data_IF_009276008301
#
_entry.id   IF_009276008301
#
_cell.length_a   1.000
_cell.length_b   1.000
_cell.length_c   1.000
_cell.angle_alpha   90.00
_cell.angle_beta   90.00
_cell.angle_gamma   90.00
#
_symmetry.space_group_name_H-M   'P 1'
#
loop_
_entity.id
_entity.type
_entity.pdbx_description
1 polymer ?
#
# COMPACT_ATOMS: atom_id res chain seq x y z
N UNK A 1 -39.23 78.81 6.23
CA UNK A 1 -37.97 79.31 6.32
C UNK A 1 -36.84 78.52 6.39
N UNK A 2 -35.96 78.86 5.83
CA UNK A 2 -34.84 79.32 6.26
C UNK A 2 -34.12 80.01 6.69
N UNK A 3 -32.71 79.72 7.62
CA UNK A 3 -31.52 78.73 7.30
C UNK A 3 -30.53 78.38 8.79
N UNK A 4 -29.94 77.73 8.31
CA UNK A 4 -28.10 77.72 9.09
C UNK A 4 -27.63 76.71 8.62
N UNK A 5 -26.58 76.91 7.65
CA UNK A 5 -25.29 76.02 7.91
C UNK A 5 -24.35 76.08 8.73
N UNK A 6 -24.00 74.62 9.00
CA UNK A 6 -22.43 75.01 9.55
C UNK A 6 -21.80 73.03 8.92
N UNK A 7 -20.54 73.73 8.99
CA UNK A 7 -19.71 72.88 8.17
C UNK A 7 -19.29 71.74 8.98
N UNK A 8 -18.85 70.68 8.51
CA UNK A 8 -18.12 69.48 9.07
C UNK A 8 -17.59 68.60 8.21
N UNK A 9 -16.21 69.09 7.53
CA UNK A 9 -15.33 67.99 7.36
C UNK A 9 -15.30 66.33 7.16
N UNK A 10 -15.21 66.43 5.72
CA UNK A 10 -14.95 65.02 4.92
C UNK A 10 -13.80 63.85 5.82
N UNK A 11 -13.57 63.05 6.42
CA UNK A 11 -12.61 61.73 6.87
C UNK A 11 -12.87 60.62 5.57
N UNK A 12 -12.50 60.06 4.93
CA UNK A 12 -12.46 59.04 4.05
C UNK A 12 -11.38 58.26 5.15
N UNK A 13 -11.47 57.06 5.38
CA UNK A 13 -10.73 56.29 6.45
C UNK A 13 -10.82 55.12 5.49
N UNK A 14 -9.64 55.10 4.24
CA UNK A 14 -10.07 53.88 3.69
C UNK A 14 -8.67 52.54 4.25
N UNK A 15 -9.93 51.98 5.07
CA UNK A 15 -9.33 50.57 5.02
C UNK A 15 -8.52 49.70 4.10
N UNK A 16 -7.34 49.83 3.63
CA UNK A 16 -6.76 48.88 3.34
C UNK A 16 -7.15 47.36 3.95
N UNK A 17 -7.54 46.76 3.53
CA UNK A 17 -7.66 45.26 3.70
C UNK A 17 -6.70 44.14 2.97
N UNK A 18 -5.44 44.24 3.06
CA UNK A 18 -4.45 43.66 2.47
C UNK A 18 -4.77 42.39 2.50
N UNK A 19 -4.98 41.85 1.17
CA UNK A 19 -5.34 40.24 1.20
C UNK A 19 -3.89 39.63 1.42
N UNK A 20 -4.07 38.74 2.34
CA UNK A 20 -2.93 38.06 2.99
C UNK A 20 -4.24 36.48 2.82
N UNK A 21 -4.64 35.74 1.80
CA UNK A 21 -5.03 34.63 2.02
C UNK A 21 -4.47 34.35 0.46
N UNK A 22 -3.72 34.40 0.41
CA UNK A 22 -3.15 33.53 -0.94
C UNK A 22 -1.96 32.72 -0.68
N UNK A 23 -0.79 32.61 0.64
CA UNK A 23 0.41 32.10 0.97
C UNK A 23 0.53 30.89 1.70
N UNK A 24 -0.81 31.10 2.39
CA UNK A 24 -1.08 29.89 3.46
C UNK A 24 -1.29 28.79 2.48
N UNK A 25 -2.30 29.03 1.30
CA UNK A 25 -3.30 27.80 0.92
C UNK A 25 -2.21 27.01 -0.01
N UNK A 26 -1.35 28.14 -0.76
CA UNK A 26 -0.19 27.27 -1.45
C UNK A 26 1.09 26.42 -0.96
N UNK A 27 1.44 26.94 0.29
CA UNK A 27 2.28 26.37 1.19
C UNK A 27 1.98 25.18 1.92
N UNK A 28 0.69 25.07 1.90
CA UNK A 28 0.11 23.64 2.99
C UNK A 28 -0.47 22.93 2.12
N UNK A 29 -0.87 22.93 0.75
CA UNK A 29 -0.77 21.83 -0.15
C UNK A 29 0.53 21.21 -0.88
N UNK A 30 1.60 22.04 -1.12
CA UNK A 30 2.82 21.93 -1.38
C UNK A 30 3.37 20.83 -0.20
N UNK A 31 3.31 21.19 0.71
CA UNK A 31 4.35 21.10 1.83
C UNK A 31 3.29 19.23 1.80
N UNK A 32 1.83 19.06 1.79
CA UNK A 32 1.01 18.18 1.73
C UNK A 32 1.24 17.32 0.77
N UNK A 33 1.85 17.33 -0.47
CA UNK A 33 1.93 16.85 -1.47
C UNK A 33 3.46 16.08 -1.22
N UNK A 34 4.68 17.34 -0.48
CA UNK A 34 6.53 16.16 -0.40
C UNK A 34 6.12 15.62 0.91
N UNK A 35 4.88 15.71 1.70
CA UNK A 35 4.92 14.61 2.51
C UNK A 35 4.22 12.82 2.15
N UNK A 36 3.07 13.27 1.34
CA UNK A 36 2.56 12.33 0.18
C UNK A 36 3.99 11.74 -0.59
N UNK A 37 4.73 12.50 -0.98
CA UNK A 37 5.80 11.64 -1.57
C UNK A 37 7.03 10.98 -1.33
N UNK A 38 7.10 11.88 0.18
CA UNK A 38 8.29 10.77 1.09
C UNK A 38 7.65 9.58 1.26
N UNK A 39 6.17 9.85 1.71
CA UNK A 39 5.16 8.47 1.85
C UNK A 39 5.54 7.31 1.16
N UNK A 40 5.29 7.58 -0.08
CA UNK A 40 5.35 6.36 -1.51
C UNK A 40 6.70 6.04 -1.31
N UNK A 41 7.79 7.03 -1.51
CA UNK A 41 9.04 6.50 -1.11
C UNK A 41 9.61 5.87 -0.22
N UNK A 42 9.24 5.67 0.78
CA UNK A 42 9.27 5.27 1.96
C UNK A 42 8.92 3.68 1.44
N UNK A 43 7.77 3.43 0.85
CA UNK A 43 6.83 2.08 0.74
C UNK A 43 7.81 1.50 -0.25
N UNK A 44 8.53 2.38 -1.16
CA UNK A 44 9.01 1.74 -2.20
C UNK A 44 10.54 1.64 -2.31
N UNK A 45 10.99 1.90 -1.29
CA UNK A 45 12.57 2.04 -1.48
C UNK A 45 13.06 1.62 0.10
N UNK A 46 12.53 1.71 1.34
CA UNK A 46 12.52 0.61 2.69
C UNK A 46 12.00 -0.52 3.48
N UNK A 47 12.93 -1.72 3.12
CA UNK A 47 12.85 -2.44 3.90
C UNK A 47 12.08 -2.76 5.17
N UNK A 48 10.92 -2.85 5.68
CA UNK A 48 10.54 -2.56 7.11
C UNK A 48 10.47 -3.80 7.58
N UNK A 49 10.63 -5.39 6.41
CA UNK A 49 10.90 -6.15 7.51
C UNK A 49 12.00 -7.13 6.97
N UNK A 50 11.96 -8.43 7.58
CA UNK A 50 13.45 -9.24 6.64
C UNK A 50 12.96 -9.91 5.28
N UNK A 51 13.70 -10.03 4.49
CA UNK A 51 13.05 -10.61 3.05
C UNK A 51 12.24 -11.83 3.17
N UNK A 52 11.93 -11.76 1.88
CA UNK A 52 11.23 -13.14 1.62
C UNK A 52 11.58 -14.01 0.97
N UNK A 53 12.59 -13.74 0.14
CA UNK A 53 13.70 -14.43 -1.14
C UNK A 53 14.23 -13.41 -1.56
N UNK A 54 15.46 -14.14 -2.02
CA UNK A 54 16.50 -13.49 -2.76
C UNK A 54 16.13 -12.97 -4.32
N UNK A 55 17.23 -12.41 -5.52
CA UNK A 55 17.07 -12.07 -6.67
C UNK A 55 16.82 -13.35 -7.40
N UNK A 56 18.10 -14.19 -7.19
CA UNK A 56 18.62 -15.44 -7.34
C UNK A 56 17.15 -16.65 -7.14
N UNK A 57 16.35 -16.71 -6.10
CA UNK A 57 15.04 -17.28 -5.94
C UNK A 57 13.70 -17.33 -6.76
N UNK A 58 14.01 -16.02 -6.91
CA UNK A 58 13.05 -15.17 -8.03
C UNK A 58 13.20 -15.76 -9.75
N UNK A 59 14.75 -15.32 -9.90
CA UNK A 59 15.07 -15.90 -11.17
C UNK A 59 14.84 -17.62 -11.37
N UNK A 60 14.88 -18.47 -10.84
CA UNK A 60 14.76 -19.58 -10.45
C UNK A 60 13.08 -20.37 -10.07
N UNK A 61 12.07 -19.33 -10.01
CA UNK A 61 11.06 -19.58 -9.04
C UNK A 61 10.23 -20.29 -10.49
N UNK A 62 10.08 -20.14 -11.79
CA UNK A 62 9.76 -20.71 -12.93
C UNK A 62 10.33 -22.69 -13.10
N UNK A 63 11.16 -22.93 -12.21
CA UNK A 63 11.56 -24.37 -12.11
C UNK A 63 10.06 -25.07 -11.28
N UNK A 64 9.52 -23.97 -10.10
CA UNK A 64 8.40 -24.77 -9.49
C UNK A 64 6.97 -24.84 -10.44
N UNK A 65 7.26 -23.98 -11.46
CA UNK A 65 5.73 -23.89 -12.07
C UNK A 65 5.17 -25.14 -12.64
N UNK A 66 4.20 -25.36 -12.64
CA UNK A 66 3.14 -26.34 -13.47
C UNK A 66 4.09 -26.49 -14.77
N UNK A 67 3.83 -28.09 -14.94
CA UNK A 67 4.79 -28.48 -16.13
C UNK A 67 4.89 -27.72 -17.51
N UNK A 68 3.59 -27.42 -17.97
CA UNK A 68 3.54 -26.77 -19.14
C UNK A 68 3.84 -25.49 -19.10
N UNK A 69 3.13 -24.49 -18.08
CA UNK A 69 4.56 -23.52 -17.68
C UNK A 69 5.65 -23.47 -17.59
N UNK A 70 6.44 -24.53 -16.93
CA UNK A 70 8.04 -24.46 -16.87
C UNK A 70 8.75 -24.79 -17.85
N UNK A 71 8.05 -25.49 -18.71
CA UNK A 71 8.65 -26.02 -20.32
C UNK A 71 8.47 -24.65 -21.12
N UNK A 72 7.64 -24.33 -21.29
CA UNK A 72 7.33 -22.70 -21.79
C UNK A 72 8.38 -21.42 -21.07
N UNK A 73 8.67 -21.60 -20.09
CA UNK A 73 9.19 -20.88 -19.86
C UNK A 73 11.04 -21.14 -19.62
N UNK A 74 11.30 -22.46 -19.46
CA UNK A 74 12.68 -22.75 -19.41
C UNK A 74 13.29 -22.48 -21.81
N UNK A 75 12.16 -22.22 -22.40
CA UNK A 75 12.67 -21.80 -23.86
C UNK A 75 13.06 -20.21 -23.64
N UNK A 76 12.02 -19.21 -22.63
CA UNK A 76 12.20 -17.79 -22.87
C UNK A 76 13.57 -17.23 -22.21
N UNK A 77 13.97 -15.95 -23.04
CA UNK A 77 14.75 -15.53 -22.34
C UNK A 77 14.59 -14.74 -20.39
N UNK A 78 15.49 -14.63 -20.11
CA UNK A 78 15.18 -14.27 -18.57
C UNK A 78 14.72 -12.92 -18.44
N UNK A 79 14.70 -11.86 -19.54
CA UNK A 79 13.89 -10.72 -19.28
C UNK A 79 11.95 -11.28 -19.36
N UNK A 80 11.86 -12.58 -20.28
CA UNK A 80 10.45 -12.96 -21.03
C UNK A 80 10.29 -13.65 -19.82
N UNK A 81 11.20 -14.44 -19.36
CA UNK A 81 10.62 -15.00 -17.77
C UNK A 81 10.30 -14.31 -16.56
N UNK A 82 10.90 -13.26 -16.96
CA UNK A 82 10.34 -11.97 -15.36
C UNK A 82 9.06 -11.54 -15.91
N UNK A 83 8.78 -11.69 -16.90
CA UNK A 83 7.41 -10.87 -17.37
C UNK A 83 6.43 -11.89 -16.71
N UNK A 84 6.97 -13.05 -17.30
CA UNK A 84 5.60 -14.06 -17.43
C UNK A 84 5.49 -14.26 -15.71
N UNK A 85 6.59 -14.42 -14.88
CA UNK A 85 6.54 -14.44 -13.21
C UNK A 85 5.38 -13.01 -13.15
N UNK A 86 6.02 -12.07 -13.13
CA UNK A 86 4.88 -10.93 -12.58
C UNK A 86 3.37 -11.18 -13.10
N UNK A 87 3.51 -11.49 -14.25
CA UNK A 87 1.66 -11.74 -14.71
C UNK A 87 1.33 -13.03 -13.96
N UNK A 88 1.94 -14.08 -13.37
CA UNK A 88 1.34 -15.61 -12.72
C UNK A 88 1.26 -14.93 -11.09
N UNK A 89 2.14 -13.74 -10.87
CA UNK A 89 2.01 -13.56 -9.44
C UNK A 89 1.16 -12.43 -8.58
N UNK A 90 0.89 -11.66 -10.00
CA UNK A 90 0.50 -10.68 -10.07
C UNK A 90 0.54 -9.15 -9.16
N UNK A 91 2.08 -9.40 -9.96
CA UNK A 91 3.43 -8.25 -9.72
C UNK A 91 3.16 -6.97 -11.39
N UNK A 92 3.64 -6.04 -10.47
CA UNK A 92 3.51 -4.53 -11.71
C UNK A 92 5.03 -4.06 -11.47
N UNK A 93 5.55 -3.36 -12.75
CA UNK A 93 6.66 -2.87 -12.65
C UNK A 93 5.98 -1.07 -11.62
N UNK A 94 6.92 -0.74 -10.71
CA UNK A 94 6.36 0.60 -10.67
C UNK A 94 6.15 1.80 -11.84
N UNK A 95 5.25 2.34 -11.67
CA UNK A 95 5.43 3.37 -12.40
C UNK A 95 6.43 4.81 -12.13
N UNK A 96 6.72 5.45 -13.39
CA UNK A 96 7.62 6.46 -13.32
C UNK A 96 9.08 6.28 -13.08
N UNK A 97 9.50 4.74 -12.05
CA UNK A 97 11.09 4.26 -12.32
C UNK A 97 11.75 3.68 -13.31
N UNK A 98 12.50 3.80 -14.02
CA UNK A 98 12.20 3.02 -15.27
C UNK A 98 13.60 2.12 -14.20
N UNK A 99 13.48 1.65 -13.19
CA UNK A 99 14.34 0.47 -12.71
C UNK A 99 13.97 -0.64 -12.85
N UNK A 100 12.36 -1.15 -13.40
CA UNK A 100 12.17 -2.46 -13.82
C UNK A 100 11.83 -3.21 -12.28
N UNK A 101 12.29 -2.11 -10.86
CA UNK A 101 11.68 -2.33 -9.44
C UNK A 101 10.53 -3.40 -9.72
N UNK A 102 9.79 -4.32 -8.64
CA UNK A 102 8.14 -4.25 -8.74
C UNK A 102 7.66 -3.73 -8.03
N UNK A 103 6.31 -2.86 -8.03
CA UNK A 103 5.87 -2.14 -7.03
C UNK A 103 5.55 -2.30 -5.37
N UNK A 104 4.81 -4.01 -5.64
CA UNK A 104 4.85 -4.80 -4.42
C UNK A 104 6.24 -5.25 -3.40
N UNK A 105 7.73 -4.94 -4.14
CA UNK A 105 8.69 -5.10 -3.07
C UNK A 105 9.39 -4.63 -3.64
N UNK A 106 9.73 -4.16 -1.84
CA UNK A 106 11.47 -3.50 -1.86
C UNK A 106 12.33 -4.34 -2.43
N UNK A 107 13.29 -4.39 -3.47
CA UNK A 107 14.27 -4.83 -3.53
C UNK A 107 15.82 -3.81 -3.30
N UNK A 108 16.62 -4.83 -2.59
CA UNK A 108 17.63 -4.37 -2.01
C UNK A 108 18.57 -4.26 -2.91
N UNK A 109 20.09 -3.39 -2.60
CA UNK A 109 21.11 -3.52 -3.54
C UNK A 109 21.76 -5.13 -3.57
N UNK A 110 21.85 -5.92 -2.07
CA UNK A 110 22.40 -7.31 -2.03
C UNK A 110 21.28 -8.11 -2.93
N UNK A 111 20.06 -7.95 -3.56
CA UNK A 111 18.92 -8.07 -3.94
C UNK A 111 17.75 -9.05 -2.92
N UNK A 112 17.80 -8.44 -1.86
CA UNK A 112 16.71 -9.10 -1.09
C UNK A 112 15.40 -8.32 -2.05
N UNK A 113 14.57 -9.35 -1.73
CA UNK A 113 13.07 -9.26 -1.92
C UNK A 113 12.22 -8.91 -0.21
N UNK A 114 12.02 -7.85 -0.14
CA UNK A 114 10.93 -7.64 0.79
C UNK A 114 9.69 -7.03 0.47
N UNK A 115 8.40 -7.97 0.61
CA UNK A 115 7.02 -7.36 0.29
C UNK A 115 7.30 -6.22 1.10
N UNK A 116 6.19 -5.12 0.09
CA UNK A 116 5.56 -4.24 1.01
C UNK A 116 4.10 -4.18 0.71
N UNK A 117 3.48 -2.91 1.24
CA UNK A 117 2.27 -2.81 1.40
C UNK A 117 1.03 -2.95 0.21
N UNK A 118 2.28 -2.42 -1.06
CA UNK A 118 1.53 -2.74 -2.19
C UNK A 118 1.25 -3.79 -2.80
N UNK A 119 1.84 -5.16 -2.46
CA UNK A 119 1.63 -6.52 -2.67
C UNK A 119 0.31 -6.77 -2.46
N UNK A 120 -0.71 -6.21 -1.78
CA UNK A 120 -1.86 -5.87 -1.69
C UNK A 120 -3.11 -5.02 -2.24
N UNK A 121 -1.95 -3.98 -2.14
CA UNK A 121 -2.47 -2.22 -2.22
C UNK A 121 -2.12 -1.63 -3.14
N UNK A 122 -1.75 -2.41 -4.00
CA UNK A 122 -0.58 -1.64 -5.72
C UNK A 122 -1.18 -2.69 -6.73
N UNK A 123 -2.22 -2.50 -7.05
CA UNK A 123 -2.76 -3.23 -8.57
C UNK A 123 -2.92 -2.58 -10.08
N UNK A 124 -3.56 -3.02 -10.78
CA UNK A 124 -3.53 -2.18 -12.16
C UNK A 124 -5.50 -1.83 -12.20
N UNK A 125 -5.46 -0.53 -12.79
CA UNK A 125 -6.58 -0.15 -13.70
C UNK A 125 -6.93 -0.23 -14.77
N UNK A 126 -7.25 -0.69 -15.79
CA UNK A 126 -7.25 -1.22 -17.05
C UNK A 126 -5.83 -1.72 -17.82
N UNK A 127 -5.15 -1.49 -17.08
CA UNK A 127 -3.33 -2.70 -17.16
C UNK A 127 -2.39 -1.64 -16.93
N UNK A 128 -2.95 -0.09 -16.23
CA UNK A 128 -1.53 0.41 -15.68
C UNK A 128 -1.85 0.34 -14.36
N UNK A 129 -0.50 0.17 -13.82
CA UNK A 129 -0.06 0.27 -12.48
C UNK A 129 -0.46 1.21 -11.71
N UNK A 130 -1.24 1.19 -10.62
CA UNK A 130 -1.91 2.04 -9.70
C UNK A 130 -1.57 1.72 -7.99
N UNK A 131 -0.42 2.63 -7.42
CA UNK A 131 -0.39 2.56 -6.21
C UNK A 131 -1.53 3.18 -5.63
N UNK A 132 -1.96 2.57 -4.73
CA UNK A 132 -3.46 2.33 -3.97
C UNK A 132 -4.39 1.70 -4.76
N UNK A 133 -4.43 1.29 -5.60
CA UNK A 133 -5.22 0.37 -6.56
C UNK A 133 -5.52 -1.15 -5.83
N UNK A 134 -6.66 -1.93 -5.83
CA UNK A 134 -6.52 -3.50 -4.72
C UNK A 134 -5.62 -4.17 -6.03
N UNK A 135 -4.81 -4.70 -5.42
CA UNK A 135 -3.56 -5.64 -6.11
C UNK A 135 -4.85 -7.14 -6.32
N UNK A 136 -6.31 -7.42 -7.29
CA UNK A 136 -7.05 -8.59 -7.78
C UNK A 136 -6.51 -9.65 -7.92
N UNK A 137 -5.04 -9.19 -8.32
CA UNK A 137 -4.17 -10.49 -8.71
C UNK A 137 -3.11 -11.40 -7.98
N UNK A 138 -2.63 -10.44 -7.04
CA UNK A 138 -1.84 -11.28 -6.23
C UNK A 138 -2.03 -12.30 -5.73
N UNK A 139 -0.82 -13.44 -6.22
CA UNK A 139 -0.88 -14.79 -6.18
C UNK A 139 -0.07 -15.00 -4.76
N UNK A 140 -0.39 -14.40 -3.53
CA UNK A 140 0.42 -14.84 -2.21
C UNK A 140 0.76 -16.13 -1.98
N UNK A 141 -0.28 -16.74 -1.99
CA UNK A 141 0.24 -18.34 -1.68
C UNK A 141 1.06 -19.01 -2.63
N UNK A 142 0.51 -19.23 -4.07
CA UNK A 142 1.63 -19.51 -4.95
C UNK A 142 2.85 -18.78 -4.97
N UNK A 143 3.37 -17.67 -4.98
CA UNK A 143 4.47 -17.21 -4.87
C UNK A 143 5.38 -17.54 -3.76
N UNK A 144 4.78 -17.97 -2.49
CA UNK A 144 5.66 -18.30 -0.95
C UNK A 144 5.77 -19.67 -1.23
N UNK A 145 4.49 -20.34 -1.41
CA UNK A 145 5.20 -22.18 -1.87
C UNK A 145 6.14 -22.39 -2.64
N UNK A 146 6.13 -21.56 -4.05
CA UNK A 146 6.79 -21.86 -5.13
C UNK A 146 7.89 -21.38 -4.83
N UNK A 147 8.23 -19.80 -3.98
CA UNK A 147 9.82 -19.60 -4.40
C UNK A 147 10.45 -20.40 -2.54
N UNK A 148 9.86 -20.97 -2.03
CA UNK A 148 9.93 -21.82 -0.87
C UNK A 148 10.91 -23.35 -1.45
N UNK A 149 10.06 -23.59 -2.21
CA UNK A 149 10.54 -25.02 -3.06
C UNK A 149 11.56 -24.78 -4.00
N UNK A 150 12.06 -23.42 -4.68
CA UNK A 150 13.38 -23.19 -5.20
C UNK A 150 14.54 -22.84 -3.59
N UNK A 151 13.86 -22.31 -2.49
CA UNK A 151 14.43 -22.10 -1.44
C UNK A 151 15.37 -23.41 -1.00
N UNK A 152 14.28 -24.69 -1.12
CA UNK A 152 14.94 -26.18 -0.52
C UNK A 152 15.69 -26.52 -1.45
N UNK A 153 15.43 -26.49 -2.92
CA UNK A 153 16.68 -26.85 -3.92
C UNK A 153 18.17 -26.20 -3.43
N UNK A 154 17.99 -24.49 -3.23
CA UNK A 154 19.17 -24.15 -3.31
C UNK A 154 19.86 -24.70 -1.96
N UNK A 155 19.26 -25.45 -1.11
CA UNK A 155 19.81 -25.51 0.44
C UNK A 155 19.33 -23.94 1.13
N UNK A 156 18.59 -23.00 1.02
CA UNK A 156 18.70 -22.11 1.73
C UNK A 156 17.71 -21.99 2.71
N UNK A 157 17.62 -21.65 4.09
CA UNK A 157 16.74 -21.54 4.95
C UNK A 157 15.80 -20.93 4.62
N UNK A 158 14.11 -21.29 5.21
CA UNK A 158 12.64 -21.21 5.05
C UNK A 158 12.81 -19.67 5.56
N UNK A 159 12.66 -18.83 4.90
CA UNK A 159 12.12 -17.58 5.66
C UNK A 159 10.88 -17.43 6.78
N UNK A 160 10.91 -15.97 7.35
CA UNK A 160 9.50 -15.99 8.42
C UNK A 160 8.33 -16.11 7.70
N UNK A 161 8.15 -16.12 6.07
CA UNK A 161 7.18 -16.07 5.64
C UNK A 161 6.78 -17.37 5.35
N UNK A 162 7.64 -18.45 4.81
CA UNK A 162 7.64 -19.97 4.72
C UNK A 162 6.82 -20.25 6.24
N UNK A 163 7.46 -20.23 7.37
CA UNK A 163 7.30 -20.60 8.73
C UNK A 163 5.91 -20.40 8.95
N UNK A 164 5.92 -19.01 9.07
CA UNK A 164 4.62 -18.33 8.89
C UNK A 164 3.21 -19.31 8.11
N UNK A 165 3.18 -19.19 6.94
CA UNK A 165 2.40 -19.96 5.96
C UNK A 165 2.25 -21.02 6.75
N UNK A 166 3.05 -21.97 7.39
CA UNK A 166 2.98 -23.82 8.17
C UNK A 166 1.77 -23.00 9.22
N UNK A 167 1.90 -21.92 10.08
CA UNK A 167 0.83 -22.25 11.16
C UNK A 167 -0.19 -21.29 11.20
N UNK A 168 -0.16 -20.25 9.81
CA UNK A 168 -1.33 -19.91 9.49
C UNK A 168 -1.59 -19.64 8.24
N UNK A 169 -2.24 -20.88 7.80
CA UNK A 169 -2.64 -20.93 6.25
C UNK A 169 -2.93 -19.81 5.36
N UNK A 170 -1.98 -19.72 4.27
CA UNK A 170 -2.68 -19.11 2.84
C UNK A 170 -3.67 -18.84 2.13
N UNK A 171 -4.46 -17.89 2.55
CA UNK A 171 -5.40 -17.85 1.50
C UNK A 171 -5.53 -18.72 -0.43
N UNK A 172 -6.24 -19.33 -0.08
CA UNK A 172 -5.70 -19.74 -1.80
C UNK A 172 -6.57 -19.32 -2.90
N UNK A 173 -7.00 -17.97 -2.86
CA UNK A 173 -7.50 -17.25 -3.85
C UNK A 173 -6.56 -16.20 -4.46
N UNK A 174 -6.60 -15.84 -5.40
CA UNK A 174 -5.65 -14.68 -6.11
C UNK A 174 -6.29 -13.44 -6.05
N UNK A 175 -5.84 -12.53 -5.51
CA UNK A 175 -6.34 -11.35 -5.34
C UNK A 175 -7.13 -10.78 -3.78
N UNK A 176 -7.29 -11.94 -3.17
CA UNK A 176 -8.17 -11.84 -2.22
C UNK A 176 -6.94 -12.38 -1.00
N UNK A 177 -6.84 -11.96 0.48
CA UNK A 177 -5.89 -12.35 1.27
C UNK A 177 -6.43 -12.48 2.68
N UNK A 178 -5.80 -13.44 3.45
CA UNK A 178 -6.32 -13.64 5.28
C UNK A 178 -5.60 -12.40 5.65
N UNK A 179 -4.95 -11.81 5.23
CA UNK A 179 -4.30 -10.43 5.57
C UNK A 179 -4.45 -9.73 7.25
N UNK A 180 -5.89 -10.13 7.44
CA UNK A 180 -6.16 -9.79 8.30
C UNK A 180 -6.00 -10.77 9.99
N UNK A 181 -5.67 -11.71 9.78
CA UNK A 181 -5.47 -13.08 10.42
C UNK A 181 -4.25 -13.24 10.59
N UNK A 182 -3.21 -12.60 10.10
CA UNK A 182 -2.10 -12.31 9.94
C UNK A 182 -1.51 -10.94 11.13
N UNK A 183 -2.66 -10.37 11.16
CA UNK A 183 -2.61 -8.98 11.67
C UNK A 183 -2.75 -9.52 13.07
N UNK A 184 -4.10 -10.45 13.25
CA UNK A 184 -4.38 -10.97 14.76
C UNK A 184 -3.21 -11.66 15.38
N UNK A 185 -2.30 -12.33 14.33
CA UNK A 185 -1.33 -13.16 14.99
C UNK A 185 -0.31 -12.26 15.21
N UNK A 186 0.14 -11.37 14.64
CA UNK A 186 0.88 -10.50 14.89
C UNK A 186 0.86 -9.65 15.93
N UNK A 187 -0.59 -8.86 16.64
CA UNK A 187 -0.49 -8.29 16.95
C UNK A 187 -0.68 -9.25 19.05
N UNK A 188 -1.19 -10.64 18.73
CA UNK A 188 -1.37 -10.98 20.18
C UNK A 188 0.28 -11.35 20.29
N UNK A 189 1.68 -11.36 19.48
CA UNK A 189 3.02 -11.45 20.07
C UNK A 189 3.21 -9.90 20.36
N UNK A 190 2.78 -9.33 21.10
CA UNK A 190 2.48 -8.21 21.29
C UNK A 190 2.46 -7.42 22.86
N UNK A 191 3.07 -6.91 23.82
CA UNK A 191 2.70 -6.29 24.98
C UNK A 191 2.14 -4.36 24.87
N UNK A 192 2.02 -4.17 25.37
CA UNK A 192 1.57 -2.42 25.35
C UNK A 192 2.61 -1.53 24.90
N UNK A 193 4.35 -2.17 25.17
CA UNK A 193 5.34 -1.26 24.66
C UNK A 193 5.83 -1.77 23.49
N UNK A 194 4.77 -3.00 22.20
CA UNK A 194 5.21 -3.46 21.24
C UNK A 194 6.64 -4.23 21.52
N UNK A 195 7.17 -5.20 22.71
CA UNK A 195 7.71 -5.53 23.00
C UNK A 195 7.34 -6.92 22.28
N UNK A 196 8.35 -7.97 22.11
CA UNK A 196 7.43 -9.29 21.47
C UNK A 196 7.57 -10.14 22.83
N UNK A 197 5.92 -10.77 22.42
CA UNK A 197 6.25 -11.82 23.99
C UNK A 197 5.42 -13.14 23.04
N UNK A 198 6.32 -14.05 23.77
CA UNK A 198 6.05 -15.42 23.57
C UNK A 198 4.79 -16.18 24.39
N UNK A 199 3.91 -16.35 23.05
CA UNK A 199 2.45 -16.56 23.17
C UNK A 199 2.36 -17.69 22.56
N UNK A 200 1.86 -18.88 23.14
CA UNK A 200 0.91 -20.04 22.75
C UNK A 200 0.07 -19.64 21.38
N UNK A 201 0.73 -20.60 20.38
CA UNK A 201 -0.42 -20.59 19.27
C UNK A 201 -1.84 -20.63 19.63
N UNK A 202 -2.43 -19.74 19.35
CA UNK A 202 -4.03 -19.66 19.02
C UNK A 202 -4.80 -20.04 17.46
N UNK A 203 -5.80 -20.57 17.43
CA UNK A 203 -6.48 -20.85 16.16
C UNK A 203 -7.38 -19.78 15.87
N UNK A 204 -7.43 -19.37 14.18
CA UNK A 204 -8.09 -18.24 14.09
C UNK A 204 -8.73 -18.96 13.06
N UNK A 205 -10.46 -18.29 12.83
CA UNK A 205 -11.15 -18.46 11.47
C UNK A 205 -10.34 -17.86 10.62
N UNK A 206 -10.13 -18.83 9.78
CA UNK A 206 -9.38 -17.88 8.40
C UNK A 206 -10.38 -17.35 7.52
N UNK A 207 -9.90 -16.26 6.84
CA UNK A 207 -10.79 -15.59 5.86
C UNK A 207 -10.28 -14.76 4.83
N UNK A 208 -10.13 -14.86 3.70
CA UNK A 208 -9.62 -14.25 2.76
C UNK A 208 -10.69 -12.94 2.28
N UNK A 209 -10.32 -11.60 1.94
CA UNK A 209 -10.69 -10.24 2.27
C UNK A 209 -9.63 -9.57 0.99
N UNK A 210 -11.00 -9.09 0.23
CA UNK A 210 -10.04 -7.86 -0.40
C UNK A 210 -9.35 -6.48 0.17
N UNK A 211 -8.22 -6.24 -0.58
CA UNK A 211 -7.94 -4.88 -0.18
C UNK A 211 -8.58 -4.04 -0.45
N UNK A 212 -8.78 -3.13 0.61
CA UNK A 212 -9.56 -1.61 0.34
C UNK A 212 -8.83 -0.49 -1.00
N UNK A 213 -9.54 0.23 -1.42
CA UNK A 213 -9.20 0.42 -2.30
C UNK A 213 -8.26 1.88 -1.63
N UNK A 214 -7.09 2.53 -1.36
CA UNK A 214 -6.79 3.44 -0.76
C UNK A 214 -7.32 4.98 -1.10
N UNK A 215 -7.57 4.92 -2.50
CA UNK A 215 -8.25 6.35 -3.30
C UNK A 215 -9.31 6.44 -2.73
N UNK A 216 -10.15 6.00 -1.53
CA UNK A 216 -11.05 6.46 -0.91
C UNK A 216 -10.87 6.47 0.58
N UNK A 217 -9.78 6.62 0.77
CA UNK A 217 -9.21 6.80 2.48
C UNK A 217 -9.31 8.30 3.13
N UNK A 218 -9.42 9.32 2.16
CA UNK A 218 -9.74 10.88 2.53
C UNK A 218 -11.63 10.75 2.73
N UNK A 219 -11.93 9.65 2.61
CA UNK A 219 -13.50 10.12 3.02
C UNK A 219 -13.54 9.39 3.79
N UNK A 220 -12.81 8.35 4.40
CA UNK A 220 -13.35 7.35 5.79
C UNK A 220 -12.90 7.64 6.69
N UNK A 221 -14.01 7.62 7.94
CA UNK A 221 -13.34 8.23 9.32
C UNK A 221 -12.30 7.00 9.85
N UNK A 222 -12.12 5.98 9.50
CA UNK A 222 -11.57 4.92 10.17
C UNK A 222 -11.14 3.86 9.20
N UNK A 223 -10.50 2.66 10.00
CA UNK A 223 -9.72 1.76 9.06
C UNK A 223 -10.55 0.10 9.29
N UNK A 224 -9.98 -0.43 8.43
CA UNK A 224 -10.70 -2.13 8.53
C UNK A 224 -11.86 -2.01 7.85
N UNK A 225 -12.53 -3.07 7.44
CA UNK A 225 -14.36 -3.06 6.62
C UNK A 225 -15.02 -3.05 7.48
N UNK A 226 -14.83 -3.37 8.92
CA UNK A 226 -15.74 -3.07 10.25
C UNK A 226 -15.62 -1.56 10.95
N UNK A 227 -14.53 -1.10 10.39
CA UNK A 227 -14.17 0.65 11.22
C UNK A 227 -13.73 0.23 12.75
N UNK A 228 -13.32 -1.06 13.09
CA UNK A 228 -12.45 -1.18 14.55
C UNK A 228 -11.41 0.06 14.84
N UNK A 229 -10.22 0.05 13.88
CA UNK A 229 -9.84 1.37 14.34
C UNK A 229 -9.24 2.52 13.89
N UNK A 230 -9.14 3.42 15.20
CA UNK A 230 -9.36 4.70 14.67
C UNK A 230 -8.18 5.23 13.43
N UNK A 231 -8.74 5.94 12.50
CA UNK A 231 -7.88 6.94 11.21
C UNK A 231 -6.17 7.26 12.04
N UNK A 232 -5.15 6.50 11.52
CA UNK A 232 -4.38 6.66 12.14
C UNK A 232 -3.41 6.45 11.49
N UNK A 233 -1.65 7.21 11.42
CA UNK A 233 -0.53 6.55 11.38
C UNK A 233 0.01 4.89 11.69
N UNK A 234 -0.41 4.80 12.77
CA UNK A 234 0.06 3.54 13.78
C UNK A 234 -0.17 2.44 13.68
N UNK A 235 -1.70 2.90 12.96
CA UNK A 235 -2.33 1.29 12.40
C UNK A 235 -1.64 0.79 11.29
N UNK A 236 -1.33 1.55 10.68
CA UNK A 236 -0.90 1.51 9.42
C UNK A 236 0.22 0.21 9.42
N UNK A 237 1.28 0.39 10.92
CA UNK A 237 2.36 -0.17 11.27
C UNK A 237 1.69 -2.04 11.31
N UNK A 238 0.73 -2.00 11.29
CA UNK A 238 0.84 -3.29 11.75
C UNK A 238 0.74 -4.61 11.37
N UNK A 239 1.49 -4.51 9.77
CA UNK A 239 2.27 -5.50 9.19
C UNK A 239 3.88 -5.66 9.63
N UNK A 240 3.88 -4.82 10.37
CA UNK A 240 5.92 -4.29 10.73
C UNK A 240 6.12 -5.29 12.22
N UNK A 241 4.64 -5.64 12.47
CA UNK A 241 5.08 -6.29 13.71
C UNK A 241 5.08 -7.80 13.98
N UNK A 242 6.68 -7.68 13.25
CA UNK A 242 7.51 -9.18 13.16
C UNK A 242 8.14 -8.94 14.50
N UNK A 243 8.93 -10.41 14.97
CA UNK A 243 9.38 -10.03 16.42
C UNK A 243 11.22 -9.53 15.62
N UNK A 244 11.67 -8.91 14.06
CA UNK A 244 12.91 -8.64 14.36
C UNK A 244 12.85 -6.96 14.80
N UNK A 245 11.25 -6.55 14.84
CA UNK A 245 10.95 -4.89 15.35
C UNK A 245 10.57 -4.71 16.43
N UNK A 246 11.52 -4.59 17.60
CA UNK A 246 11.33 -4.22 18.86
C UNK A 246 10.96 -2.55 18.48
N UNK A 247 10.53 -2.14 20.08
CA UNK A 247 10.04 -0.62 20.26
C UNK A 247 10.80 0.11 19.63
N UNK A 248 12.12 0.35 19.68
CA UNK A 248 12.23 1.01 19.00
C UNK A 248 12.55 1.20 17.30
N UNK A 249 12.09 0.15 16.69
CA UNK A 249 11.04 0.29 15.38
C UNK A 249 10.67 1.55 14.93
N UNK A 250 9.49 1.20 16.31
CA UNK A 250 8.07 1.98 15.80
C UNK A 250 8.45 3.64 16.27
N UNK A 251 9.51 3.95 17.23
CA UNK A 251 9.75 5.34 17.79
C UNK A 251 10.69 5.61 16.37
N UNK A 252 11.28 4.76 15.89
CA UNK A 252 12.43 5.41 14.50
C UNK A 252 11.70 6.18 13.51
N UNK A 253 10.43 4.76 13.10
CA UNK A 253 10.04 5.18 11.88
C UNK A 253 8.21 6.07 11.92
N UNK A 254 8.10 6.17 12.91
CA UNK A 254 6.69 6.89 13.58
C UNK A 254 6.36 7.94 12.69
N UNK A 255 7.48 9.14 12.16
CA UNK A 255 7.37 10.10 11.45
C UNK A 255 7.00 9.66 9.67
N UNK A 256 8.07 8.83 9.80
CA UNK A 256 7.93 8.00 7.79
C UNK A 256 6.72 7.65 7.95
N UNK A 257 5.62 6.87 8.93
CA UNK A 257 4.37 6.22 8.95
C UNK A 257 3.32 8.03 8.79
N UNK A 258 3.77 8.46 9.33
CA UNK A 258 2.58 10.07 9.24
C UNK A 258 3.09 10.65 7.54
N UNK A 259 4.32 10.49 6.59
CA UNK A 259 4.35 10.64 5.49
C UNK A 259 3.65 9.55 4.80
N UNK A 260 3.38 8.38 4.52
CA UNK A 260 2.67 7.00 4.27
C UNK A 260 0.93 7.62 4.26
N UNK A 261 0.50 8.18 6.02
CA UNK A 261 -0.67 8.48 6.04
C UNK A 261 -1.14 9.56 5.08
N UNK A 262 -0.21 10.48 4.83
CA UNK A 262 -0.48 11.68 3.70
C UNK A 262 -0.84 11.22 2.59
N UNK A 263 0.41 10.13 2.35
CA UNK A 263 0.85 9.72 0.76
C UNK A 263 -1.01 8.67 0.38
N UNK A 264 -1.12 8.28 1.34
CA UNK A 264 -2.46 7.49 1.21
C UNK A 264 -3.95 8.04 1.23
N UNK A 265 -3.59 9.27 1.85
CA UNK A 265 -4.80 10.09 2.08
C UNK A 265 -4.74 10.97 0.95
N UNK A 266 -3.92 11.36 0.38
CA UNK A 266 -3.40 12.28 -1.24
C UNK A 266 -4.27 11.86 -2.14
N UNK A 267 -4.65 10.02 -2.16
CA UNK A 267 -5.16 9.33 -3.01
C UNK A 267 -6.02 9.70 -3.86
N UNK A 268 -7.02 9.64 -4.96
CA UNK A 268 -7.74 9.95 -5.78
C UNK A 268 -7.68 9.33 -7.01
N UNK A 269 -9.27 8.30 -6.74
CA UNK A 269 -10.01 7.49 -7.88
C UNK A 269 -9.84 7.70 -9.20
N UNK A 270 -9.13 6.76 -10.24
CA UNK A 270 -9.07 7.29 -11.68
C UNK A 270 -10.14 7.83 -12.17
N UNK A 271 -10.37 8.70 -13.11
CA UNK A 271 -11.52 9.35 -13.93
C UNK A 271 -12.00 7.39 -15.37
N UNK A 272 -13.16 7.23 -14.97
CA UNK A 272 -13.64 6.57 -16.21
C UNK A 272 -13.18 7.09 -17.37
N UNK A 273 -12.08 6.44 -18.42
CA UNK A 273 -11.83 6.88 -19.55
C UNK A 273 -13.40 6.35 -20.21
N UNK A 274 -14.04 5.74 -20.48
CA UNK A 274 -14.77 5.27 -21.80
C UNK A 274 -16.00 6.45 -21.79
N UNK A 275 -16.67 6.11 -22.91
CA UNK A 275 -17.86 6.91 -23.24
C UNK A 275 -18.62 6.89 -21.95
N UNK A 276 -19.65 8.27 -21.97
CA UNK A 276 -20.87 7.77 -20.52
C UNK A 276 -21.68 8.79 -20.99
N UNK A 277 -23.35 7.66 -21.22
CA UNK A 277 -24.62 8.44 -21.55
C UNK A 277 -24.84 8.85 -20.44
N UNK A 278 -24.84 10.72 -20.80
CA UNK A 278 -25.26 11.40 -19.92
C UNK A 278 -26.14 11.57 -19.41
N UNK A 279 -27.71 11.01 -20.72
CA UNK A 279 -28.86 11.28 -19.94
C UNK A 279 -29.60 9.98 -18.70
N UNK A 280 -28.87 8.48 -19.43
CA UNK A 280 -28.76 8.03 -18.48
C UNK A 280 -28.18 7.96 -16.98
N UNK A 281 -26.85 8.88 -17.17
CA UNK A 281 -26.14 8.89 -16.03
C UNK A 281 -27.07 9.58 -15.15
N UNK A 282 -27.85 11.02 -15.66
CA UNK A 282 -28.53 11.63 -14.83
C UNK A 282 -29.52 11.36 -14.01
N UNK A 283 -30.21 10.11 -14.61
CA UNK A 283 -31.65 9.29 -14.63
C UNK A 283 -30.70 8.69 -13.16
N UNK A 284 -29.38 8.00 -13.25
CA UNK A 284 -28.95 7.51 -11.91
C UNK A 284 -28.73 8.49 -10.51
N UNK A 285 -28.33 9.68 -11.24
CA UNK A 285 -28.14 10.90 -10.03
C UNK A 285 -29.09 10.42 -9.05
N UNK A 286 -30.37 10.93 -9.96
CA UNK A 286 -31.44 10.75 -9.47
C UNK A 286 -31.91 9.76 -7.75
N UNK A 287 -31.78 8.85 -8.46
CA UNK A 287 -31.69 7.45 -7.99
C UNK A 287 -31.01 6.97 -6.75
N UNK A 288 -29.71 7.69 -6.78
CA UNK A 288 -28.60 7.57 -5.68
C UNK A 288 -28.56 8.69 -4.58
N UNK A 289 -28.81 9.63 -5.14
CA UNK A 289 -29.30 11.00 -4.00
C UNK A 289 -30.63 10.44 -2.67
#
# INVERSE_FOLDING_TARGET
MRPRCFFLILSIVAMLVTTQDGRSADHTDTAAAAAAERGYRFLTQNALIPPDFNQTTFEEVWQSWPESLRLQAASLSPAERRKMAFERYGLTIRADDNSGKPLQYVVSPDGGWTMNCFACHGGTVYGTPVAGAPNNRFALQSLTEETFAVKLRQGKPPSRMDLGAMAIPLGTSNGTTNAVVFGMGLMEQRDEQLNWVLMLPKSFTDHDMDAPPWWYFYKRPSMYIDGFAEKGHRGLMQFTLVPENGPEFYRRYEENFRDVLSYITSLRPPKYSGAIDQALAENGRQLFM
#
